data_IF_789723291740
#
_entry.id   IF_789723291740
#
_cell.length_a   1.000
_cell.length_b   1.000
_cell.length_c   1.000
_cell.angle_alpha   90.00
_cell.angle_beta   90.00
_cell.angle_gamma   90.00
#
_symmetry.space_group_name_H-M   'P 1'
#
loop_
_entity.id
_entity.type
_entity.pdbx_description
1 polymer ?
#
# COMPACT_ATOMS: atom_id res chain seq x y z
N UNK A 1 -5.58 3.91 18.54
CA UNK A 1 -4.68 3.01 18.48
C UNK A 1 -3.41 4.03 17.78
N UNK A 2 -2.50 3.76 18.17
CA UNK A 2 -0.96 4.49 17.73
C UNK A 2 -0.22 4.04 16.62
N UNK A 3 -0.24 3.65 15.99
CA UNK A 3 0.64 3.14 14.60
C UNK A 3 2.10 4.06 14.17
N UNK A 4 3.29 2.80 14.48
CA UNK A 4 4.31 3.40 14.50
C UNK A 4 5.46 2.73 13.09
N UNK A 5 6.03 3.44 12.57
CA UNK A 5 6.58 3.07 11.45
C UNK A 5 8.22 2.46 12.35
N UNK A 6 8.42 1.11 12.00
CA UNK A 6 9.71 0.56 12.91
C UNK A 6 10.27 -0.18 11.59
N UNK A 7 11.68 -0.93 11.74
CA UNK A 7 12.56 -1.43 10.87
C UNK A 7 13.00 -0.72 10.27
N UNK A 8 14.11 0.28 10.40
CA UNK A 8 14.90 1.06 9.11
C UNK A 8 16.18 0.56 8.65
N UNK A 9 15.95 -0.89 9.54
CA UNK A 9 17.90 -1.40 8.52
C UNK A 9 17.61 -1.45 7.02
N UNK A 10 16.90 -1.08 6.39
CA UNK A 10 16.65 -1.29 4.89
C UNK A 10 16.61 0.28 4.31
N UNK A 11 16.28 1.18 5.23
CA UNK A 11 16.09 2.67 5.51
C UNK A 11 17.25 3.27 3.83
N UNK A 12 17.23 3.75 2.79
CA UNK A 12 18.23 5.00 2.78
C UNK A 12 17.80 6.39 2.68
N UNK A 13 19.12 7.16 2.89
CA UNK A 13 18.58 9.09 2.98
C UNK A 13 18.41 8.67 1.59
N UNK A 14 17.66 10.03 0.60
CA UNK A 14 16.95 10.11 -0.54
C UNK A 14 18.14 10.81 -1.08
N UNK A 15 18.81 12.18 0.15
CA UNK A 15 20.01 13.03 -0.53
C UNK A 15 21.33 12.22 -0.82
N UNK A 16 21.53 11.52 -1.55
CA UNK A 16 22.92 10.77 -1.76
C UNK A 16 22.71 11.14 -2.99
N UNK A 17 23.25 11.86 -3.87
CA UNK A 17 24.04 12.04 -5.08
C UNK A 17 24.96 11.04 -5.32
N UNK A 18 24.04 10.08 -6.52
CA UNK A 18 24.46 8.83 -7.35
C UNK A 18 25.80 8.26 -7.83
N UNK A 19 26.54 8.01 -5.86
CA UNK A 19 27.95 7.41 -6.49
C UNK A 19 27.95 6.14 -5.88
N UNK A 20 27.72 5.09 -6.95
CA UNK A 20 27.71 3.56 -7.49
C UNK A 20 27.93 3.36 -6.19
N UNK A 21 27.04 2.29 -5.57
CA UNK A 21 27.41 1.33 -4.64
C UNK A 21 27.71 0.10 -5.43
N UNK A 22 28.87 -0.11 -6.11
CA UNK A 22 29.84 -1.19 -6.14
C UNK A 22 29.88 -2.00 -5.14
N UNK A 23 29.18 -3.18 -5.07
CA UNK A 23 29.74 -4.37 -3.68
C UNK A 23 29.19 -4.19 -2.06
N UNK A 24 27.19 -3.67 -2.46
CA UNK A 24 26.87 -4.22 -0.86
C UNK A 24 25.67 -5.91 -2.17
N UNK A 25 25.95 -6.41 -0.93
CA UNK A 25 25.48 -7.78 -1.50
C UNK A 25 23.88 -7.91 -1.61
N UNK A 26 23.44 -8.21 -2.89
CA UNK A 26 22.07 -8.08 -2.95
C UNK A 26 21.41 -8.61 -1.94
N UNK A 27 20.51 -7.27 -0.88
CA UNK A 27 20.03 -7.27 0.00
C UNK A 27 18.22 -7.67 -1.00
N UNK A 28 17.96 -9.18 -0.33
CA UNK A 28 16.61 -9.78 -0.93
C UNK A 28 15.74 -8.73 -0.09
N UNK A 29 15.46 -7.80 -1.53
CA UNK A 29 14.03 -7.17 -1.54
C UNK A 29 13.02 -7.84 -1.26
N UNK A 30 11.92 -8.00 -0.29
CA UNK A 30 10.67 -9.00 -0.29
C UNK A 30 9.65 -8.62 -1.58
N UNK A 31 10.10 -9.20 -2.54
CA UNK A 31 9.62 -8.99 -3.69
C UNK A 31 8.01 -8.68 -3.71
N UNK A 32 7.12 -9.49 -3.15
CA UNK A 32 5.89 -9.01 -3.03
C UNK A 32 5.26 -7.87 -2.80
N UNK A 33 6.41 -7.17 -2.15
CA UNK A 33 5.75 -6.02 -1.58
C UNK A 33 6.59 -4.51 -2.56
N UNK A 34 7.15 -5.09 -3.39
CA UNK A 34 8.40 -4.44 -3.85
C UNK A 34 7.50 -3.76 -5.42
N UNK A 35 7.64 -2.66 -5.90
CA UNK A 35 7.39 -2.26 -7.27
C UNK A 35 7.86 -2.93 -8.31
N UNK A 36 7.01 -2.64 -9.02
CA UNK A 36 7.84 -3.76 -10.67
C UNK A 36 9.34 -3.52 -10.55
N UNK A 37 9.33 -1.33 -11.29
CA UNK A 37 10.95 -1.37 -11.65
C UNK A 37 11.67 -1.69 -10.26
N UNK A 38 11.57 -1.97 -9.24
CA UNK A 38 12.58 -2.77 -8.61
C UNK A 38 12.92 -3.68 -8.22
N UNK A 39 11.78 -4.16 -8.31
CA UNK A 39 11.90 -5.87 -8.56
C UNK A 39 12.70 -6.64 -10.06
N UNK A 40 12.54 -5.48 -11.37
CA UNK A 40 13.27 -5.55 -12.12
C UNK A 40 14.50 -5.51 -12.41
N UNK A 41 15.13 -4.45 -11.23
CA UNK A 41 16.57 -4.04 -11.15
C UNK A 41 16.72 -2.80 -11.83
N UNK A 42 15.39 -2.38 -12.70
CA UNK A 42 15.63 -0.67 -13.53
C UNK A 42 15.44 0.09 -12.56
N UNK A 43 15.31 0.75 -11.43
CA UNK A 43 15.66 2.29 -10.30
C UNK A 43 15.81 1.46 -9.40
N UNK A 44 16.58 2.84 -8.81
CA UNK A 44 16.82 2.66 -7.39
C UNK A 44 15.62 2.97 -6.50
N UNK A 45 15.55 2.45 -5.28
CA UNK A 45 14.23 2.67 -4.45
C UNK A 45 14.42 3.63 -4.51
N UNK A 46 12.99 4.60 -4.43
CA UNK A 46 12.78 5.92 -4.31
C UNK A 46 11.05 5.73 -3.54
N UNK A 47 11.21 7.41 -2.92
CA UNK A 47 9.48 7.17 -2.67
C UNK A 47 8.96 6.88 -3.46
N UNK A 48 8.06 6.93 -4.89
CA UNK A 48 7.35 6.00 -5.28
C UNK A 48 7.42 4.97 -5.32
N UNK A 49 8.63 3.86 -5.18
CA UNK A 49 8.39 2.10 -4.36
C UNK A 49 8.04 2.02 -3.33
N UNK A 50 8.20 3.52 -2.63
CA UNK A 50 7.29 3.08 -1.10
C UNK A 50 5.81 2.97 -1.05
N UNK A 51 5.72 4.30 -2.19
CA UNK A 51 3.88 4.27 -2.37
C UNK A 51 3.34 3.21 -2.38
N UNK A 52 4.26 2.11 -3.60
CA UNK A 52 3.62 1.03 -4.30
C UNK A 52 3.75 -0.14 -2.89
N UNK A 53 4.62 0.07 -2.50
CA UNK A 53 4.71 -1.04 -1.41
C UNK A 53 3.46 -0.14 0.02
N UNK A 54 2.94 0.67 0.47
CA UNK A 54 2.13 1.35 0.82
C UNK A 54 1.08 0.66 0.11
N UNK A 55 0.51 0.56 -1.07
CA UNK A 55 -0.75 0.10 -1.50
C UNK A 55 -0.78 -1.04 -1.12
N UNK A 56 0.47 -2.16 -1.41
CA UNK A 56 0.24 -3.41 -1.05
C UNK A 56 -0.27 -3.32 0.97
N UNK A 57 0.68 -2.77 1.52
CA UNK A 57 0.37 -2.65 3.05
C UNK A 57 -1.29 -2.18 3.37
N UNK A 58 -1.54 -1.16 2.75
CA UNK A 58 -2.91 -1.12 2.64
C UNK A 58 -4.08 -2.33 2.45
N UNK A 59 -3.60 -3.25 1.49
CA UNK A 59 -4.18 -4.32 0.81
C UNK A 59 -4.59 -5.07 2.17
N UNK A 60 -3.28 -5.44 2.53
CA UNK A 60 -3.21 -6.30 3.77
C UNK A 60 -3.85 -5.80 4.80
N UNK A 61 -3.62 -4.65 5.60
CA UNK A 61 -4.80 -4.43 6.36
C UNK A 61 -6.31 -4.98 6.14
N UNK A 62 -6.77 -4.79 5.08
CA UNK A 62 -8.30 -5.22 4.40
C UNK A 62 -8.26 -7.06 4.17
N UNK A 63 -7.63 -7.66 4.54
CA UNK A 63 -7.28 -8.87 4.99
C UNK A 63 -6.82 -9.12 6.32
N UNK A 64 -6.91 -8.35 7.76
CA UNK A 64 -6.12 -8.51 8.42
C UNK A 64 -4.97 -9.71 8.80
N UNK A 65 -3.95 -9.55 7.72
CA UNK A 65 -3.01 -10.49 7.45
C UNK A 65 -3.11 -11.80 7.26
N UNK A 66 -4.29 -12.27 7.33
CA UNK A 66 -4.65 -13.58 6.66
C UNK A 66 -4.80 -13.39 5.16
N UNK A 67 -4.26 -13.16 4.57
CA UNK A 67 -4.41 -13.14 3.04
C UNK A 67 -2.97 -12.72 2.82
N UNK A 68 -2.04 -13.52 1.62
CA UNK A 68 -0.22 -13.27 1.34
C UNK A 68 -0.63 -12.19 -0.03
N UNK A 69 -0.30 -11.21 -0.07
CA UNK A 69 0.39 -10.52 -1.49
C UNK A 69 0.21 -11.93 -2.61
N UNK A 70 -0.24 -11.97 -3.72
CA UNK A 70 -0.07 -12.60 -4.36
C UNK A 70 0.15 -14.20 -4.46
N UNK A 71 -0.46 -14.66 -2.91
CA UNK A 71 -0.60 -16.18 -2.77
C UNK A 71 -0.05 -17.36 -3.55
N UNK A 72 -1.00 -16.94 -4.77
CA UNK A 72 -0.92 -17.98 -5.67
C UNK A 72 -0.03 -17.97 -6.40
N UNK A 73 0.94 -17.27 -6.08
CA UNK A 73 2.20 -17.25 -7.18
C UNK A 73 3.61 -17.31 -6.65
N UNK A 74 4.28 -18.70 -6.59
CA UNK A 74 5.17 -19.01 -5.81
C UNK A 74 7.07 -18.47 -6.12
N UNK A 75 6.94 -17.86 -7.63
CA UNK A 75 8.30 -17.55 -7.93
C UNK A 75 8.29 -15.92 -7.91
N UNK A 76 9.33 -15.04 -8.01
CA UNK A 76 9.09 -13.33 -8.45
C UNK A 76 8.89 -13.45 -9.69
N UNK A 77 9.22 -14.01 -10.92
CA UNK A 77 9.22 -14.07 -11.96
C UNK A 77 7.32 -14.43 -12.58
N UNK A 78 6.48 -14.96 -11.53
CA UNK A 78 5.59 -14.94 -11.37
C UNK A 78 4.59 -14.02 -11.83
N UNK A 79 5.07 -12.87 -10.61
CA UNK A 79 4.81 -12.10 -10.12
C UNK A 79 4.85 -10.59 -11.54
N UNK A 80 5.77 -10.41 -11.56
CA UNK A 80 6.30 -9.98 -12.72
C UNK A 80 5.69 -10.26 -13.89
N UNK A 81 5.45 -11.25 -14.49
CA UNK A 81 4.33 -11.43 -15.62
C UNK A 81 3.26 -11.36 -15.18
N UNK A 82 3.06 -11.39 -14.31
CA UNK A 82 1.18 -10.75 -13.39
C UNK A 82 1.40 -9.22 -13.79
N UNK A 83 2.31 -8.50 -13.34
CA UNK A 83 1.89 -7.25 -13.07
C UNK A 83 2.54 -6.22 -14.55
N UNK A 84 2.88 -7.25 -15.88
CA UNK A 84 3.29 -6.16 -16.73
C UNK A 84 2.02 -6.70 -17.72
N UNK A 85 1.28 -7.51 -17.10
CA UNK A 85 0.01 -8.25 -18.40
C UNK A 85 -0.76 -7.06 -18.12
N UNK A 86 -0.99 -6.24 -16.88
CA UNK A 86 -1.24 -4.63 -16.25
C UNK A 86 -2.40 -5.40 -14.85
N UNK A 87 -2.16 -6.87 -14.78
CA UNK A 87 -3.12 -7.40 -13.45
C UNK A 87 -2.71 -6.32 -11.94
N UNK A 88 -3.74 -6.51 -11.05
CA UNK A 88 -2.84 -6.15 -9.91
C UNK A 88 -4.52 -6.74 -9.07
N UNK A 89 -3.71 -6.95 -7.51
CA UNK A 89 -4.28 -7.34 -6.43
C UNK A 89 -5.33 -7.38 -6.64
N UNK A 90 -6.77 -8.62 -6.44
CA UNK A 90 -8.03 -8.07 -6.31
C UNK A 90 -8.11 -6.96 -4.98
N UNK A 91 -9.41 -6.73 -5.05
CA UNK A 91 -10.48 -5.82 -4.23
C UNK A 91 -10.50 -6.95 -3.00
N UNK A 92 -10.29 -6.54 -1.79
CA UNK A 92 -10.30 -7.09 -0.61
C UNK A 92 -11.58 -7.31 -0.65
N UNK A 93 -12.80 -7.90 0.21
CA UNK A 93 -13.90 -8.28 0.40
C UNK A 93 -14.73 -7.00 0.75
N UNK A 94 -13.78 -6.66 2.20
CA UNK A 94 -14.76 -5.35 2.83
C UNK A 94 -13.76 -3.83 2.87
N UNK A 95 -13.43 -4.01 1.59
CA UNK A 95 -12.64 -2.48 0.96
C UNK A 95 -13.41 -1.87 0.24
N UNK A 96 -14.08 -0.66 1.01
CA UNK A 96 -14.73 0.82 -0.04
C UNK A 96 -13.78 0.78 -1.54
N UNK A 97 -14.34 0.80 -1.92
CA UNK A 97 -14.01 1.31 -3.53
C UNK A 97 -13.13 2.61 -3.46
N UNK A 98 -13.64 3.13 -2.98
CA UNK A 98 -12.22 4.75 -3.01
C UNK A 98 -11.11 4.44 -2.35
N UNK A 99 -11.30 3.24 -1.02
CA UNK A 99 -9.68 2.78 -0.85
C UNK A 99 -9.28 1.87 -1.77
N UNK A 100 -10.03 1.33 -2.45
CA UNK A 100 -9.32 0.38 -3.35
C UNK A 100 -8.72 0.97 -4.83
N UNK A 101 -9.87 1.71 -5.16
CA UNK A 101 -9.14 2.91 -6.11
C UNK A 101 -7.72 3.75 -5.25
N UNK A 102 -7.97 4.15 -4.58
CA UNK A 102 -6.37 4.91 -3.69
C UNK A 102 -4.95 3.54 -4.24
N UNK A 103 -5.57 2.50 -3.83
CA UNK A 103 -4.73 1.42 -4.40
C UNK A 103 -4.15 0.98 -4.99
N UNK A 104 -4.72 1.66 -6.14
CA UNK A 104 -4.34 1.13 -7.53
C UNK A 104 -3.82 2.39 -8.10
N UNK A 105 -3.93 3.83 -7.77
CA UNK A 105 -3.25 4.56 -7.77
C UNK A 105 -1.75 4.35 -7.80
N UNK A 106 -1.00 4.19 -6.38
CA UNK A 106 -0.40 3.26 -5.65
C UNK A 106 0.43 2.34 -6.46
N UNK A 107 -0.28 1.42 -7.48
CA UNK A 107 0.37 0.78 -7.94
C UNK A 107 0.33 1.29 -9.53
N UNK A 108 0.48 2.64 -10.02
CA UNK A 108 0.20 2.96 -11.18
C UNK A 108 1.76 2.24 -12.02
N UNK A 109 1.79 1.89 -13.34
CA UNK A 109 2.82 1.40 -13.89
C UNK A 109 3.87 2.17 -13.72
N UNK A 110 3.19 3.53 -14.46
CA UNK A 110 4.51 4.73 -14.41
C UNK A 110 4.55 5.34 -13.22
N UNK A 111 5.40 5.06 -12.41
CA UNK A 111 5.78 5.62 -10.65
C UNK A 111 5.33 7.17 -10.91
N UNK A 112 5.41 7.78 -12.12
CA UNK A 112 5.59 9.36 -11.97
C UNK A 112 3.96 9.45 -11.62
N UNK A 113 3.27 8.87 -12.20
CA UNK A 113 1.36 8.99 -11.84
C UNK A 113 1.21 8.75 -10.56
N UNK A 114 1.91 7.90 -9.78
CA UNK A 114 1.86 7.71 -8.43
C UNK A 114 1.33 9.05 -7.74
N UNK A 115 0.30 8.38 -6.69
CA UNK A 115 0.12 9.73 -5.66
C UNK A 115 1.87 9.99 -4.50
N UNK A 116 1.57 10.81 -4.01
CA UNK A 116 3.00 11.22 -2.97
C UNK A 116 2.30 11.21 -1.26
N UNK A 117 2.97 10.79 -0.71
CA UNK A 117 2.44 10.64 0.82
C UNK A 117 1.81 11.61 1.14
N UNK A 118 1.99 12.83 1.05
CA UNK A 118 1.40 13.82 1.42
C UNK A 118 0.00 13.93 0.74
N UNK A 119 -0.57 13.52 -0.79
CA UNK A 119 -1.42 13.51 -1.23
C UNK A 119 -2.40 12.36 -0.59
N UNK A 120 -1.57 10.76 -0.48
CA UNK A 120 -2.51 9.74 0.23
C UNK A 120 -2.79 10.14 1.25
N UNK A 121 -2.34 11.41 2.50
CA UNK A 121 -2.91 11.35 3.53
C UNK A 121 -4.00 12.09 3.68
N UNK A 122 -3.86 13.56 2.74
CA UNK A 122 -5.11 14.18 2.55
C UNK A 122 -6.40 13.16 1.82
N UNK A 123 -6.00 12.22 1.06
CA UNK A 123 -7.52 11.75 0.53
C UNK A 123 -8.12 10.51 1.77
N UNK A 124 -7.25 10.19 2.19
CA UNK A 124 -7.38 9.35 3.55
C UNK A 124 -8.19 10.24 4.30
N UNK A 125 -7.81 11.28 4.49
CA UNK A 125 -8.29 12.11 5.63
C UNK A 125 -10.01 12.79 4.94
N UNK A 126 -9.79 13.08 3.93
CA UNK A 126 -11.63 12.94 2.95
C UNK A 126 -12.51 11.97 3.22
N UNK A 127 -12.02 10.82 3.19
CA UNK A 127 -12.82 9.49 3.33
C UNK A 127 -13.13 9.02 4.97
N UNK A 128 -12.03 9.49 5.43
CA UNK A 128 -12.67 9.63 7.09
C UNK A 128 -14.01 10.50 7.57
N UNK A 129 -13.25 11.76 7.10
CA UNK A 129 -14.69 12.60 7.24
C UNK A 129 -15.86 12.65 6.48
N UNK A 130 -15.62 12.12 5.22
CA UNK A 130 -17.25 11.65 4.78
C UNK A 130 -17.60 10.35 4.91
N UNK A 131 -17.30 9.63 5.71
CA UNK A 131 -17.80 8.56 6.50
C UNK A 131 -18.29 8.73 7.65
N UNK A 132 -17.68 9.92 8.68
CA UNK A 132 -18.41 10.55 9.68
C UNK A 132 -19.77 11.16 9.62
N UNK A 133 -19.60 12.13 8.85
CA UNK A 133 -20.63 12.85 8.16
C UNK A 133 -21.92 12.04 7.43
N UNK A 134 -21.58 10.65 7.58
CA UNK A 134 -22.89 9.99 6.14
C UNK A 134 -23.30 9.17 7.74
N UNK A 135 -22.65 9.38 8.82
CA UNK A 135 -23.51 8.60 10.19
C UNK A 135 -24.01 9.48 10.82
N UNK A 136 -25.21 10.27 10.05
CA UNK A 136 -26.20 11.00 10.90
C UNK A 136 -27.04 9.62 10.73
N UNK A 137 -27.15 9.41 12.50
CA UNK A 137 -28.11 7.79 12.54
C UNK A 137 -29.77 8.26 12.21
N UNK A 138 -29.76 7.54 11.23
CA UNK A 138 -31.76 7.38 11.31
C UNK A 138 -31.63 6.29 12.46
N UNK A 139 -32.57 6.72 13.47
CA UNK A 139 -32.59 5.55 14.50
C UNK A 139 -33.33 4.21 14.29
N UNK A 140 -32.71 3.55 13.25
CA UNK A 140 -33.73 1.79 13.56
C UNK A 140 -33.01 0.84 12.23
N UNK A 141 -32.06 0.40 13.01
CA UNK A 141 -31.53 -0.80 12.85
C UNK A 141 -30.54 -1.81 13.46
N UNK A 142 -30.28 -1.84 14.38
CA UNK A 142 -28.96 -2.53 15.01
C UNK A 142 -29.46 -4.33 14.44
N UNK A 143 -28.36 -4.23 13.29
CA UNK A 143 -28.33 -6.07 13.31
C UNK A 143 -26.73 -6.52 13.55
N UNK A 144 -26.00 -6.99 14.03
CA UNK A 144 -25.09 -7.43 14.55
C UNK A 144 -23.84 -8.23 12.78
N UNK A 145 -23.48 -7.43 12.79
CA UNK A 145 -21.83 -7.69 12.54
C UNK A 145 -21.05 -6.67 12.68
N UNK A 146 -20.00 -6.58 14.07
CA UNK A 146 -19.02 -6.13 14.48
C UNK A 146 -18.14 -6.20 14.42
N UNK A 147 -17.56 -5.81 12.85
CA UNK A 147 -16.30 -5.00 12.66
C UNK A 147 -16.30 -4.25 11.92
N UNK A 148 -15.95 -3.15 12.82
CA UNK A 148 -16.26 -1.69 12.48
C UNK A 148 -15.20 -0.89 11.75
N UNK A 149 -15.47 -0.69 10.01
CA UNK A 149 -14.82 -0.41 8.95
C UNK A 149 -13.90 1.05 9.55
N UNK A 150 -14.29 1.91 10.85
CA UNK A 150 -13.69 2.63 11.46
C UNK A 150 -11.92 2.11 12.11
N UNK A 151 -11.79 0.69 12.21
CA UNK A 151 -10.40 0.79 12.61
C UNK A 151 -9.33 0.03 11.81
N UNK A 152 -10.27 0.16 10.17
CA UNK A 152 -8.82 0.17 9.40
C UNK A 152 -8.44 1.12 8.85
N UNK A 153 -9.48 2.27 8.83
CA UNK A 153 -9.03 3.59 8.53
C UNK A 153 -7.71 4.39 9.14
N UNK A 154 -8.42 4.29 10.50
CA UNK A 154 -7.39 4.73 11.93
C UNK A 154 -6.01 3.97 11.52
N UNK A 155 -6.08 2.81 10.73
CA UNK A 155 -4.37 1.85 10.91
C UNK A 155 -3.45 2.61 9.90
N UNK A 156 -4.66 3.49 8.81
CA UNK A 156 -3.81 3.85 7.30
C UNK A 156 -3.46 5.63 7.61
N UNK A 157 -4.18 6.03 8.14
CA UNK A 157 -3.94 7.26 8.83
C UNK A 157 -2.47 7.45 9.94
N UNK A 158 -1.33 7.67 9.50
CA UNK A 158 -0.31 8.32 10.66
C UNK A 158 -0.24 9.73 10.71
N UNK A 159 -0.28 10.00 12.26
CA UNK A 159 0.07 11.58 12.39
C UNK A 159 1.58 11.31 12.62
N UNK A 160 1.96 12.50 11.63
CA UNK A 160 3.35 12.64 12.63
C UNK A 160 3.10 13.85 13.81
#
# INVERSE_FOLDING_TARGET
MKVKIADFGLSTRIYVHTSERKGQKENMVPFRWAAIEVIQGKTAIKEYSDVWSYGVFMWEIFYLGAAVPYGDKKEFEDIIDFLRRGHRLNKPPLCPENIYGLMLECWHDNYLYRPRFKELKSQLKTFDLERQTSIIPNPIQQNDLGVNNLTYLELLIVDN
#
